data_IF_028799675975
#
_entry.id   IF_028799675975
#
_cell.length_a   1.000
_cell.length_b   1.000
_cell.length_c   1.000
_cell.angle_alpha   90.00
_cell.angle_beta   90.00
_cell.angle_gamma   90.00
#
_symmetry.space_group_name_H-M   'P 1'
#
loop_
_entity.id
_entity.type
_entity.pdbx_description
1 polymer ?
#
# COMPACT_ATOMS: atom_id res chain seq x y z
N UNK A 1 23.68 -12.19 -13.22
CA UNK A 1 23.63 -10.78 -12.66
C UNK A 1 22.51 -9.64 -13.33
N UNK A 2 21.69 -9.67 -12.52
CA UNK A 2 20.61 -8.41 -12.59
C UNK A 2 19.17 -8.76 -11.55
N UNK A 3 19.90 -8.80 -10.31
CA UNK A 3 18.70 -9.27 -8.92
C UNK A 3 18.83 -7.85 -8.80
N UNK A 4 19.17 -6.70 -8.98
CA UNK A 4 18.90 -5.35 -8.33
C UNK A 4 18.02 -4.40 -9.15
N UNK A 5 17.05 -4.76 -9.69
CA UNK A 5 16.48 -4.44 -10.94
C UNK A 5 14.86 -5.06 -10.75
N UNK A 6 14.66 -5.89 -9.81
CA UNK A 6 12.61 -5.67 -9.54
C UNK A 6 12.10 -5.07 -8.55
N UNK A 7 12.07 -3.96 -9.33
CA UNK A 7 11.37 -3.22 -8.45
C UNK A 7 10.25 -3.95 -7.93
N UNK A 8 9.42 -3.65 -6.27
CA UNK A 8 8.63 -3.90 -5.45
C UNK A 8 7.78 -3.27 -6.47
N UNK A 9 6.38 -3.87 -6.57
CA UNK A 9 5.06 -3.17 -6.82
C UNK A 9 4.20 -3.23 -5.50
N UNK A 10 4.00 -1.41 -5.28
CA UNK A 10 2.78 -1.58 -4.02
C UNK A 10 1.47 -0.71 -4.51
N UNK A 11 0.46 -1.55 -4.07
CA UNK A 11 -0.74 -0.61 -4.09
C UNK A 11 -1.67 -0.34 -3.07
N UNK A 12 -1.23 0.85 -2.92
CA UNK A 12 -2.03 1.89 -2.01
C UNK A 12 -3.52 2.25 -2.46
N UNK A 13 -4.35 1.53 -1.82
CA UNK A 13 -5.85 1.84 -1.31
C UNK A 13 -6.38 2.15 0.06
N UNK A 14 -7.64 3.54 -0.52
CA UNK A 14 -7.99 3.72 0.73
C UNK A 14 -8.65 2.45 1.46
N UNK A 15 -9.67 2.28 2.73
CA UNK A 15 -10.06 1.85 2.65
C UNK A 15 -11.64 1.46 2.59
N UNK A 16 -11.81 1.86 1.37
CA UNK A 16 -13.29 1.51 0.46
C UNK A 16 -13.43 -0.14 -0.05
N UNK A 17 -14.64 -0.37 0.12
CA UNK A 17 -15.55 -1.48 -0.14
C UNK A 17 -15.20 -2.31 -1.91
N UNK A 18 -15.23 -1.34 -2.42
CA UNK A 18 -15.06 -1.86 -4.42
C UNK A 18 -13.94 -2.42 -5.01
N UNK A 19 -12.53 -1.99 -4.28
CA UNK A 19 -11.49 -2.44 -4.93
C UNK A 19 -10.79 -3.73 -5.77
N UNK A 20 -12.03 -4.65 -5.56
CA UNK A 20 -11.58 -6.12 -6.01
C UNK A 20 -11.43 -6.21 -7.25
N UNK A 21 -12.39 -5.64 -8.51
CA UNK A 21 -12.65 -5.50 -9.74
C UNK A 21 -11.48 -4.99 -10.52
N UNK A 22 -10.93 -4.36 -9.90
CA UNK A 22 -9.52 -3.39 -10.21
C UNK A 22 -8.04 -4.41 -9.80
N UNK A 23 -8.54 -5.02 -9.03
CA UNK A 23 -7.42 -5.93 -8.16
C UNK A 23 -7.26 -7.01 -8.71
N UNK A 24 -8.11 -7.87 -9.73
CA UNK A 24 -8.33 -8.86 -10.29
C UNK A 24 -7.33 -9.27 -11.15
N UNK A 25 -7.20 -8.23 -12.40
CA UNK A 25 -5.91 -8.18 -13.44
C UNK A 25 -4.75 -8.71 -12.51
N UNK A 26 -3.97 -7.76 -11.58
CA UNK A 26 -2.70 -7.37 -11.03
C UNK A 26 -2.79 -9.07 -10.22
N UNK A 27 -1.11 -9.48 -10.50
CA UNK A 27 -0.85 -11.02 -10.05
C UNK A 27 -0.67 -10.25 -8.29
N UNK A 28 -1.35 -10.21 -7.16
CA UNK A 28 -1.68 -9.69 -5.84
C UNK A 28 -0.98 -11.11 -5.07
N UNK A 29 -0.09 -11.06 -4.39
CA UNK A 29 0.73 -11.84 -3.47
C UNK A 29 0.31 -11.78 -2.30
N UNK A 30 -0.05 -10.56 -1.32
CA UNK A 30 -0.03 -10.41 -0.41
C UNK A 30 -1.25 -9.41 -0.21
N UNK A 31 -1.81 -9.10 1.38
CA UNK A 31 -2.36 -7.74 1.32
C UNK A 31 -1.98 -7.61 2.88
N UNK A 32 -1.91 -5.87 2.70
CA UNK A 32 -1.50 -5.53 4.17
C UNK A 32 -2.65 -4.60 4.45
N UNK A 33 -3.14 -4.36 5.84
CA UNK A 33 -4.19 -3.70 6.10
C UNK A 33 -3.73 -2.87 7.28
N UNK A 34 -4.26 -1.48 7.52
CA UNK A 34 -3.53 -0.55 8.76
C UNK A 34 -4.52 -0.97 9.98
N UNK A 35 -3.94 -1.05 10.89
CA UNK A 35 -4.56 -1.23 12.69
C UNK A 35 -5.85 -0.53 12.56
N UNK A 36 -6.73 -0.08 11.54
CA UNK A 36 -7.84 0.58 12.09
C UNK A 36 -9.01 -0.98 11.19
N UNK A 37 -9.76 -0.57 12.38
CA UNK A 37 -10.83 -1.71 12.32
C UNK A 37 -11.39 -1.90 10.59
N UNK A 38 -11.99 -0.70 10.18
CA UNK A 38 -12.50 -0.51 8.84
C UNK A 38 -11.15 -1.04 7.88
N UNK A 39 -10.17 -0.53 7.46
CA UNK A 39 -8.66 -0.58 6.91
C UNK A 39 -8.70 -2.29 6.85
N UNK A 40 -8.44 -2.72 8.18
CA UNK A 40 -7.78 -4.43 8.17
C UNK A 40 -9.21 -5.14 8.09
N UNK A 41 -10.36 -4.74 8.15
CA UNK A 41 -11.10 -5.57 7.81
C UNK A 41 -11.81 -5.44 6.25
N UNK A 42 -11.38 -4.36 5.52
CA UNK A 42 -11.47 -4.27 4.14
C UNK A 42 -10.39 -5.01 3.49
N UNK A 43 -9.04 -5.26 4.07
CA UNK A 43 -7.63 -6.16 3.73
C UNK A 43 -8.46 -7.56 4.03
N UNK A 44 -8.45 -7.94 5.26
CA UNK A 44 -9.38 -9.13 5.73
C UNK A 44 -10.03 -9.84 3.84
N UNK A 45 -11.17 -9.07 3.73
CA UNK A 45 -12.39 -9.15 2.64
C UNK A 45 -11.54 -9.33 1.14
N UNK A 46 -10.83 -8.69 1.23
CA UNK A 46 -9.99 -8.50 -0.25
C UNK A 46 -8.81 -9.41 -0.69
N UNK A 47 -8.65 -9.98 0.80
CA UNK A 47 -7.63 -11.24 0.80
C UNK A 47 -8.22 -12.43 0.51
N UNK A 48 -9.30 -12.43 1.14
CA UNK A 48 -10.19 -13.47 0.90
C UNK A 48 -10.48 -13.86 -0.24
N UNK A 49 -10.90 -12.39 -0.99
CA UNK A 49 -11.51 -12.66 -2.63
C UNK A 49 -10.62 -12.83 -3.40
N UNK A 50 -9.30 -12.30 -3.21
CA UNK A 50 -8.13 -12.41 -4.28
C UNK A 50 -7.54 -14.24 -3.75
N UNK A 51 -7.94 -14.97 -3.06
CA UNK A 51 -7.44 -15.83 -1.93
C UNK A 51 -5.94 -15.91 -1.97
N UNK A 52 -5.29 -14.49 -1.30
CA UNK A 52 -4.22 -14.37 -0.65
C UNK A 52 -4.02 -14.71 0.55
N UNK A 53 -3.10 -13.70 1.22
CA UNK A 53 -2.61 -13.80 2.40
C UNK A 53 -3.44 -12.58 2.89
N UNK A 54 -3.51 -12.15 4.07
CA UNK A 54 -3.61 -10.68 4.70
C UNK A 54 -2.91 -10.84 6.10
N UNK A 55 -2.16 -9.53 6.29
CA UNK A 55 -1.23 -9.26 7.33
C UNK A 55 -2.07 -7.72 8.18
N UNK A 56 -2.65 -7.52 9.17
CA UNK A 56 -2.44 -6.55 9.66
C UNK A 56 -1.04 -5.83 10.22
N UNK A 57 -1.01 -4.91 9.69
CA UNK A 57 0.28 -3.70 10.01
C UNK A 57 -0.16 -3.10 11.60
N UNK A 58 0.73 -3.85 12.24
CA UNK A 58 0.38 -3.07 13.55
C UNK A 58 1.63 -2.40 13.60
N UNK A 59 1.43 -0.72 13.60
CA UNK A 59 2.42 0.25 14.24
C UNK A 59 3.34 -0.23 15.56
N UNK A 60 3.95 -1.28 15.79
CA UNK A 60 4.75 -1.68 17.43
C UNK A 60 5.72 -0.48 17.21
N UNK A 61 5.82 0.86 17.17
CA UNK A 61 6.63 1.14 18.24
C UNK A 61 6.46 2.23 18.95
N UNK A 62 7.73 2.25 20.03
CA UNK A 62 7.66 2.93 21.38
C UNK A 62 6.67 4.10 21.80
N UNK A 63 6.04 4.88 20.30
CA UNK A 63 5.43 6.22 20.74
C UNK A 63 4.15 6.42 20.72
N UNK A 64 3.29 6.37 21.74
CA UNK A 64 1.80 6.60 21.02
C UNK A 64 1.10 8.11 20.45
N UNK A 65 2.27 8.28 19.79
CA UNK A 65 1.96 9.74 18.85
C UNK A 65 2.64 10.13 17.43
N UNK A 66 1.33 9.84 16.69
CA UNK A 66 1.85 10.22 15.33
C UNK A 66 1.59 8.89 14.69
N UNK A 67 0.98 7.89 14.80
CA UNK A 67 0.43 6.90 14.14
C UNK A 67 -0.38 7.51 13.25
N UNK A 68 -0.40 7.40 11.57
CA UNK A 68 -0.74 7.07 10.31
C UNK A 68 0.07 7.44 8.93
N UNK A 69 0.88 8.12 9.12
CA UNK A 69 1.45 8.85 7.55
C UNK A 69 3.23 8.32 7.28
N UNK A 70 3.53 9.00 8.81
CA UNK A 70 5.38 8.49 8.62
C UNK A 70 5.61 7.14 9.33
N UNK A 71 5.13 6.96 9.58
CA UNK A 71 4.70 5.03 9.78
C UNK A 71 4.55 4.26 8.86
N UNK A 72 3.71 5.12 8.24
CA UNK A 72 2.99 4.23 6.47
C UNK A 72 4.39 3.90 5.23
N UNK A 73 4.78 5.34 5.18
CA UNK A 73 5.92 5.48 4.45
C UNK A 73 7.16 4.35 4.89
N UNK A 74 7.97 4.30 6.35
CA UNK A 74 8.80 3.37 6.61
C UNK A 74 8.27 2.06 6.26
N UNK A 75 7.07 1.78 6.70
CA UNK A 75 6.27 0.60 6.53
C UNK A 75 6.29 0.16 5.19
N UNK A 76 6.00 1.14 4.24
CA UNK A 76 6.29 1.27 2.89
C UNK A 76 7.87 0.65 2.25
N UNK A 77 8.69 1.21 2.85
CA UNK A 77 9.98 0.91 2.75
C UNK A 77 10.32 -0.60 3.15
N UNK A 78 9.93 -0.95 4.17
CA UNK A 78 10.06 -2.18 4.55
C UNK A 78 9.48 -3.52 3.65
N UNK A 79 8.28 -2.94 3.11
CA UNK A 79 7.44 -3.80 2.57
C UNK A 79 8.13 -4.02 1.18
N UNK A 80 8.21 -3.03 0.55
CA UNK A 80 8.98 -3.15 -0.46
C UNK A 80 10.55 -3.69 -0.75
N UNK A 81 11.59 -3.67 0.51
CA UNK A 81 12.42 -4.20 0.65
C UNK A 81 12.34 -5.70 1.02
N UNK A 82 11.47 -6.39 1.82
CA UNK A 82 10.52 -7.53 1.38
C UNK A 82 10.59 -8.30 0.01
N UNK A 83 9.40 -7.51 -0.48
CA UNK A 83 9.11 -7.94 -1.63
C UNK A 83 9.28 -7.74 -3.28
N UNK A 84 10.29 -7.88 -3.44
CA UNK A 84 11.25 -7.23 -4.53
C UNK A 84 10.90 -7.91 -5.96
N UNK A 85 9.94 -7.29 -6.80
CA UNK A 85 9.83 -8.15 -7.89
C UNK A 85 8.10 -8.81 -7.68
N UNK A 86 7.57 -8.50 -6.34
CA UNK A 86 6.62 -9.14 -6.28
C UNK A 86 5.26 -7.98 -6.35
N UNK A 87 4.11 -7.82 -6.17
CA UNK A 87 3.13 -6.86 -5.83
C UNK A 87 2.27 -7.64 -5.08
N UNK A 88 2.57 -6.46 -4.18
CA UNK A 88 1.85 -6.23 -2.75
C UNK A 88 0.75 -5.30 -2.40
N UNK A 89 -0.40 -5.22 -1.54
CA UNK A 89 -1.97 -4.30 -1.73
C UNK A 89 -1.25 -3.44 -0.34
N UNK A 90 -1.48 -2.41 -0.03
CA UNK A 90 -2.04 -1.68 1.65
C UNK A 90 -3.11 -1.39 1.17
N UNK A 91 -3.85 -1.38 2.32
CA UNK A 91 -4.79 -1.04 2.72
C UNK A 91 -4.84 0.17 3.66
N UNK A 92 -5.07 1.08 4.02
CA UNK A 92 -4.82 2.26 4.49
C UNK A 92 -6.37 3.66 4.70
N UNK A 93 -5.98 4.42 5.18
CA UNK A 93 -6.91 5.64 5.80
C UNK A 93 -6.30 6.42 4.82
N UNK A 94 -7.19 7.28 3.88
CA UNK A 94 -7.23 7.98 2.74
C UNK A 94 -6.33 9.29 3.09
N UNK A 95 -6.15 9.82 4.84
CA UNK A 95 -5.59 10.64 5.06
C UNK A 95 -4.04 10.33 5.04
N UNK A 96 -3.92 9.15 5.85
CA UNK A 96 -2.23 8.13 6.00
C UNK A 96 -1.68 8.03 4.93
N UNK A 97 -2.55 7.75 3.50
CA UNK A 97 -1.86 7.58 2.44
C UNK A 97 -1.86 9.05 1.68
N UNK A 98 -2.11 9.94 1.58
CA UNK A 98 -2.51 11.38 1.17
C UNK A 98 -0.82 11.85 2.00
N UNK A 99 -1.09 11.56 3.13
CA UNK A 99 0.76 12.33 3.84
C UNK A 99 1.74 10.86 3.84
N UNK A 100 1.61 9.80 2.77
CA UNK A 100 2.51 8.92 3.03
C UNK A 100 3.30 9.73 1.31
N UNK A 101 2.29 10.08 0.60
CA UNK A 101 2.26 10.72 -1.33
C UNK A 101 3.30 12.37 -0.51
N UNK A 102 2.50 12.97 -0.29
CA UNK A 102 3.31 13.90 0.96
C UNK A 102 4.52 14.22 0.90
N UNK A 103 4.56 13.38 1.94
CA UNK A 103 5.88 12.66 2.02
C UNK A 103 7.31 12.26 0.82
N UNK A 104 6.80 11.78 -0.01
CA UNK A 104 7.45 11.26 -1.41
C UNK A 104 7.87 12.28 -2.39
N UNK A 105 7.32 13.82 -1.92
CA UNK A 105 7.15 14.68 -2.95
C UNK A 105 5.86 15.02 -4.10
N UNK A 106 5.02 14.17 -3.87
CA UNK A 106 3.77 13.71 -4.47
C UNK A 106 2.63 13.96 -3.84
N UNK A 107 2.02 15.10 -3.70
CA UNK A 107 0.93 15.57 -3.18
C UNK A 107 -0.09 15.92 -4.15
N UNK A 108 0.13 15.86 -4.85
CA UNK A 108 -0.74 15.74 -6.46
C UNK A 108 -1.58 14.75 -6.25
N UNK A 109 -0.98 13.45 -6.25
CA UNK A 109 -1.78 12.23 -6.38
C UNK A 109 -2.69 11.74 -4.90
N UNK A 110 -2.22 12.43 -3.86
CA UNK A 110 -3.25 12.10 -3.18
C UNK A 110 -4.61 13.26 -3.51
N UNK A 111 -4.75 14.01 -4.41
CA UNK A 111 -5.57 14.76 -5.03
C UNK A 111 -6.09 13.71 -5.86
N UNK A 112 -5.75 12.72 -6.61
CA UNK A 112 -6.18 11.38 -7.85
C UNK A 112 -6.88 10.35 -6.70
N UNK A 113 -6.58 10.57 -5.44
CA UNK A 113 -7.06 8.80 -4.77
C UNK A 113 -8.73 9.31 -4.40
N UNK A 114 -9.54 8.28 -4.98
CA UNK A 114 -10.76 8.07 -4.80
C UNK A 114 -10.73 6.66 -4.33
N UNK A 115 -12.10 6.89 -3.19
CA UNK A 115 -11.92 5.81 -2.59
C UNK A 115 -12.40 4.37 -3.05
N UNK A 116 -12.54 4.67 -4.32
CA UNK A 116 -13.08 3.51 -5.23
C UNK A 116 -11.62 3.24 -6.11
N UNK A 117 -10.67 4.06 -6.32
CA UNK A 117 -9.03 4.10 -6.78
C UNK A 117 -8.18 3.89 -6.04
N UNK A 118 -7.02 2.93 -5.86
CA UNK A 118 -5.83 2.64 -5.88
C UNK A 118 -4.59 3.86 -6.59
N UNK A 119 -3.31 4.03 -5.79
CA UNK A 119 -2.42 4.36 -6.49
C UNK A 119 -1.49 3.10 -6.58
N UNK A 120 -0.63 2.73 -7.85
CA UNK A 120 0.32 1.99 -8.18
C UNK A 120 1.54 2.87 -8.23
N UNK A 121 2.61 2.40 -6.81
CA UNK A 121 4.25 2.72 -6.49
C UNK A 121 4.66 1.60 -6.92
N UNK A 122 5.91 1.90 -7.51
CA UNK A 122 7.29 0.96 -7.40
C UNK A 122 8.46 1.20 -6.61
N UNK A 123 9.11 1.06 -5.75
CA UNK A 123 10.27 1.14 -5.28
C UNK A 123 11.23 0.59 -6.17
N UNK A 124 12.18 0.87 -6.78
CA UNK A 124 13.53 0.38 -7.04
C UNK A 124 14.37 0.78 -6.18
N UNK A 125 16.05 0.81 -6.76
CA UNK A 125 16.83 1.44 -5.93
C UNK A 125 17.38 3.13 -6.53
N UNK A 126 16.68 3.46 -7.58
CA UNK A 126 16.03 4.88 -7.82
C UNK A 126 15.41 5.93 -6.68
N UNK A 127 14.34 5.03 -6.33
CA UNK A 127 13.86 5.69 -5.43
C UNK A 127 11.91 4.83 -5.65
N UNK A 128 11.08 5.54 -5.35
CA UNK A 128 9.76 5.73 -5.21
C UNK A 128 9.73 6.51 -6.47
N UNK A 129 8.69 5.32 -7.50
CA UNK A 129 7.99 5.78 -8.75
C UNK A 129 6.77 5.60 -8.75
N UNK A 130 5.56 6.64 -9.23
CA UNK A 130 4.69 6.18 -9.54
C UNK A 130 4.47 6.01 -11.23
N UNK A 131 3.50 4.67 -10.82
CA UNK A 131 3.09 3.76 -12.28
C UNK A 131 2.02 3.46 -12.57
N UNK A 132 0.71 4.12 -12.18
CA UNK A 132 -0.67 4.75 -12.39
C UNK A 132 -1.64 4.25 -11.29
N UNK A 133 -2.93 4.87 -11.74
CA UNK A 133 -4.04 4.15 -10.54
C UNK A 133 -4.91 3.12 -11.37
N UNK A 134 -4.76 2.63 -9.99
CA UNK A 134 -5.67 0.98 -10.34
C UNK A 134 -7.17 1.22 -9.95
#
# INVERSE_FOLDING_TARGET
MSDLQCPARILLLPEGLDHVTRLVPERILHVYGSSGAAAGGAADLLASTLGVGSTRLTVAGPSPVHGDAADLLAVLDDLADLHRGETVVVVGQGNAIAAALASLGRPDLAADLSPTAGIALERDGDGWRHTGTV
#
